data_IF_371452741189
#
_entry.id   IF_371452741189
#
_cell.length_a   1.000
_cell.length_b   1.000
_cell.length_c   1.000
_cell.angle_alpha   90.00
_cell.angle_beta   90.00
_cell.angle_gamma   90.00
#
_symmetry.space_group_name_H-M   'P 1'
#
loop_
_entity.id
_entity.type
_entity.pdbx_description
1 polymer ?
#
# COMPACT_ATOMS: atom_id res chain seq x y z
N UNK A 1 -7.05 -38.40 -32.46
CA UNK A 1 -7.67 -38.08 -31.47
C UNK A 1 -7.51 -37.25 -30.75
N UNK A 2 -6.90 -35.81 -31.13
CA UNK A 2 -6.22 -34.67 -31.01
C UNK A 2 -6.77 -33.46 -29.70
N UNK A 3 -6.19 -34.10 -28.60
CA UNK A 3 -6.74 -33.48 -27.28
C UNK A 3 -5.96 -32.14 -27.67
N UNK A 4 -6.46 -30.75 -27.88
CA UNK A 4 -6.99 -29.63 -27.28
C UNK A 4 -5.40 -29.07 -26.95
N UNK A 5 -4.42 -28.89 -27.14
CA UNK A 5 -3.52 -27.57 -26.58
C UNK A 5 -3.81 -26.34 -25.95
N UNK A 6 -4.71 -25.94 -25.31
CA UNK A 6 -5.11 -25.17 -24.55
C UNK A 6 -3.89 -23.95 -24.57
N UNK A 7 -4.09 -22.79 -25.08
CA UNK A 7 -3.59 -22.21 -25.15
C UNK A 7 -3.73 -21.50 -24.06
N UNK A 8 -1.87 -21.34 -23.41
CA UNK A 8 -0.80 -21.34 -22.28
C UNK A 8 -0.56 -19.70 -22.56
N UNK A 9 -1.38 -19.07 -22.15
CA UNK A 9 -1.93 -17.57 -21.52
C UNK A 9 -1.40 -17.97 -19.76
N UNK A 10 -1.28 -19.56 -19.64
CA UNK A 10 -1.13 -19.57 -17.71
C UNK A 10 0.15 -19.26 -16.98
N UNK A 11 1.22 -18.81 -17.67
CA UNK A 11 2.34 -18.93 -16.89
C UNK A 11 2.65 -17.46 -16.49
N UNK A 12 2.25 -16.23 -17.15
CA UNK A 12 2.41 -15.28 -16.65
C UNK A 12 1.35 -14.61 -15.39
N UNK A 13 -0.13 -15.36 -15.83
CA UNK A 13 -1.12 -14.74 -15.06
C UNK A 13 -1.12 -15.40 -13.65
N UNK A 14 -1.22 -17.08 -13.95
CA UNK A 14 -0.70 -18.00 -12.77
C UNK A 14 0.20 -17.38 -11.78
N UNK A 15 1.39 -16.71 -12.23
CA UNK A 15 2.46 -16.11 -10.98
C UNK A 15 2.03 -14.80 -10.55
N UNK A 16 1.36 -13.96 -11.13
CA UNK A 16 1.13 -12.68 -10.45
C UNK A 16 -0.52 -12.79 -9.99
N UNK A 17 -1.76 -13.28 -10.07
CA UNK A 17 -2.92 -13.08 -9.47
C UNK A 17 -2.76 -13.20 -8.10
N UNK A 18 -1.94 -14.37 -7.47
CA UNK A 18 -1.82 -14.44 -6.40
C UNK A 18 -1.39 -13.66 -5.21
N UNK A 19 -0.24 -12.64 -6.17
CA UNK A 19 -0.24 -11.23 -5.66
C UNK A 19 -1.32 -9.97 -5.29
N UNK A 20 -1.62 -9.99 -6.62
CA UNK A 20 -3.00 -9.25 -6.92
C UNK A 20 -3.76 -9.63 -5.78
N UNK A 21 -4.15 -10.75 -5.37
CA UNK A 21 -5.03 -11.23 -4.11
C UNK A 21 -4.98 -11.03 -3.08
N UNK A 22 -3.36 -10.80 -2.35
CA UNK A 22 -2.93 -10.46 -1.06
C UNK A 22 -2.90 -8.90 -1.60
N UNK A 23 -2.67 -8.08 -2.46
CA UNK A 23 -2.23 -7.17 -2.41
C UNK A 23 -4.08 -6.47 -2.40
N UNK A 24 -4.91 -6.81 -2.74
CA UNK A 24 -6.57 -6.43 -2.31
C UNK A 24 -7.06 -6.73 -1.37
N UNK A 25 -6.45 -8.06 -0.10
CA UNK A 25 -6.54 -7.75 0.47
C UNK A 25 -6.24 -6.49 1.65
N UNK A 26 -4.72 -6.44 1.12
CA UNK A 26 -4.45 -4.89 2.17
C UNK A 26 -4.71 -3.88 1.39
N UNK A 27 -5.14 -3.82 0.09
CA UNK A 27 -6.06 -2.54 -0.09
C UNK A 27 -7.32 -2.65 0.63
N UNK A 28 -7.81 -3.41 1.01
CA UNK A 28 -9.29 -3.43 1.89
C UNK A 28 -9.04 -2.46 3.44
N UNK A 29 -7.65 -3.44 3.98
CA UNK A 29 -6.76 -2.47 5.33
C UNK A 29 -6.69 -1.14 5.03
N UNK A 30 -5.86 -0.84 4.03
CA UNK A 30 -5.74 0.63 3.76
C UNK A 30 -7.21 1.22 3.32
N UNK A 31 -7.94 1.01 2.98
CA UNK A 31 -9.07 1.57 2.54
C UNK A 31 -10.16 1.86 4.20
N UNK A 32 -9.79 1.24 5.20
CA UNK A 32 -10.42 1.06 6.72
C UNK A 32 -9.30 2.15 7.19
N UNK A 33 -8.16 2.40 6.81
CA UNK A 33 -7.06 3.48 7.56
C UNK A 33 -7.47 4.72 6.96
N UNK A 34 -7.83 5.00 6.07
CA UNK A 34 -8.52 5.80 5.08
C UNK A 34 -9.83 6.63 6.03
N UNK A 35 -10.31 5.85 6.58
CA UNK A 35 -11.51 5.81 7.50
C UNK A 35 -11.41 7.44 8.83
N UNK A 36 -9.88 6.78 9.35
CA UNK A 36 -9.56 7.92 10.12
C UNK A 36 -9.06 9.08 10.21
N UNK A 37 -8.26 9.35 8.92
CA UNK A 37 -8.47 10.82 8.41
C UNK A 37 -10.08 11.17 7.98
N UNK A 38 -10.48 10.78 7.35
CA UNK A 38 -12.12 10.86 6.83
C UNK A 38 -13.17 10.96 8.54
N UNK A 39 -13.28 10.25 9.28
CA UNK A 39 -13.74 10.97 10.37
C UNK A 39 -13.25 12.51 11.04
N UNK A 40 -11.69 12.14 11.07
CA UNK A 40 -11.07 13.33 11.60
C UNK A 40 -11.74 14.66 10.84
N UNK A 41 -11.47 14.77 9.26
CA UNK A 41 -12.45 15.63 8.55
C UNK A 41 -13.64 16.09 8.93
N UNK A 42 -14.55 14.90 9.35
CA UNK A 42 -15.88 15.31 9.72
C UNK A 42 -15.81 16.18 10.69
N UNK A 43 -15.71 15.76 12.30
CA UNK A 43 -15.46 16.52 13.42
C UNK A 43 -14.71 17.17 13.66
N UNK A 44 -13.57 18.05 12.82
CA UNK A 44 -12.92 19.18 12.64
C UNK A 44 -14.09 20.06 11.64
N UNK A 45 -14.53 19.82 10.87
CA UNK A 45 -15.46 20.09 10.23
C UNK A 45 -14.93 21.29 9.00
N UNK A 46 -13.49 20.12 8.56
CA UNK A 46 -12.71 21.01 7.29
C UNK A 46 -12.92 20.46 5.88
N UNK A 47 -12.29 20.69 4.94
CA UNK A 47 -13.08 21.24 3.67
C UNK A 47 -12.41 19.92 3.25
N UNK A 48 -11.44 18.91 3.28
CA UNK A 48 -11.12 17.79 2.80
C UNK A 48 -11.93 16.19 3.01
N UNK A 49 -12.89 16.11 3.90
CA UNK A 49 -13.97 15.62 3.74
C UNK A 49 -14.10 14.34 2.91
N UNK A 50 -14.72 15.50 1.67
CA UNK A 50 -15.47 14.68 0.51
C UNK A 50 -14.32 13.87 -0.44
N UNK A 51 -13.10 14.97 -0.28
CA UNK A 51 -11.69 14.01 -0.71
C UNK A 51 -11.09 12.82 -0.36
N UNK A 52 -11.17 12.84 0.89
CA UNK A 52 -10.79 11.43 1.67
C UNK A 52 -12.30 10.57 1.64
N UNK A 53 -13.44 11.02 1.58
CA UNK A 53 -14.43 9.64 1.70
C UNK A 53 -14.94 9.23 0.42
N UNK A 54 -14.51 10.26 -0.55
CA UNK A 54 -14.55 9.47 -2.06
C UNK A 54 -13.11 8.87 -2.27
N UNK A 55 -12.02 9.17 -1.96
CA UNK A 55 -10.67 8.15 -1.79
C UNK A 55 -11.02 6.59 -1.28
N UNK A 56 -11.56 6.66 -0.01
CA UNK A 56 -11.82 5.52 1.03
C UNK A 56 -12.86 4.90 0.05
N UNK A 57 -13.85 5.03 0.03
CA UNK A 57 -14.24 4.63 -0.72
C UNK A 57 -13.89 3.68 -2.33
N UNK A 58 -13.49 4.59 -3.44
CA UNK A 58 -12.97 3.82 -4.42
C UNK A 58 -12.07 2.86 -3.99
N UNK A 59 -10.87 3.08 -3.17
CA UNK A 59 -10.18 1.92 -2.82
C UNK A 59 -10.69 0.45 -2.06
N UNK A 60 -12.05 0.98 -1.52
CA UNK A 60 -12.53 -0.20 -0.81
C UNK A 60 -13.48 -0.67 -1.80
N UNK A 61 -13.52 -0.15 -2.95
CA UNK A 61 -14.80 -1.08 -4.22
C UNK A 61 -13.50 -1.61 -4.69
N UNK A 62 -12.52 -0.96 -5.71
CA UNK A 62 -11.48 -1.33 -6.42
C UNK A 62 -10.83 -2.73 -5.61
N UNK A 63 -10.62 -2.77 -4.25
CA UNK A 63 -10.07 -3.65 -3.54
C UNK A 63 -11.36 -4.59 -3.66
N UNK A 64 -12.29 -4.56 -3.03
CA UNK A 64 -12.98 -5.81 -3.39
C UNK A 64 -13.35 -6.53 -4.35
N UNK A 65 -14.07 -5.70 -5.50
CA UNK A 65 -14.02 -5.62 -6.55
C UNK A 65 -12.55 -7.28 -7.63
N UNK A 66 -11.65 -6.45 -6.87
CA UNK A 66 -10.32 -7.41 -7.08
C UNK A 66 -10.31 -8.38 -6.20
N UNK A 67 -10.17 -8.63 -5.15
CA UNK A 67 -10.60 -9.67 -4.21
C UNK A 67 -11.26 -10.82 -4.75
N UNK A 68 -12.75 -10.05 -4.82
CA UNK A 68 -13.77 -11.56 -5.42
C UNK A 68 -12.94 -12.30 -6.76
N UNK A 69 -12.79 -11.15 -7.93
CA UNK A 69 -12.32 -11.26 -9.07
C UNK A 69 -10.93 -12.62 -9.02
N UNK A 70 -10.38 -12.31 -7.83
CA UNK A 70 -8.89 -13.45 -7.79
C UNK A 70 -9.07 -14.70 -6.84
N UNK A 71 -10.55 -14.93 -6.22
CA UNK A 71 -10.39 -15.63 -4.89
C UNK A 71 -10.20 -17.04 -5.41
N UNK A 72 -10.33 -17.37 -6.72
CA UNK A 72 -9.72 -18.68 -7.24
C UNK A 72 -7.99 -18.83 -7.10
N UNK A 73 -7.42 -17.64 -7.35
CA UNK A 73 -5.83 -17.79 -7.26
C UNK A 73 -5.34 -18.06 -6.05
N UNK A 74 -6.28 -18.05 -4.42
CA UNK A 74 -5.49 -17.99 -3.62
C UNK A 74 -4.28 -19.24 -2.84
N UNK A 75 -3.44 -19.05 -3.39
CA UNK A 75 -2.69 -19.63 -3.07
C UNK A 75 -1.54 -19.17 -2.23
N UNK A 76 -0.45 -20.19 -1.30
CA UNK A 76 0.72 -19.60 -0.71
C UNK A 76 1.79 -18.78 -1.83
N UNK A 77 2.40 -17.68 -1.22
CA UNK A 77 3.33 -17.31 -2.36
C UNK A 77 4.73 -17.80 -1.85
N UNK A 78 5.20 -17.96 -3.16
CA UNK A 78 6.58 -18.38 -3.03
C UNK A 78 7.79 -17.19 -2.74
N UNK A 79 8.79 -17.38 -1.96
CA UNK A 79 9.24 -16.53 -1.23
C UNK A 79 9.58 -14.88 -2.38
N UNK A 80 9.88 -15.87 -3.77
CA UNK A 80 10.42 -15.03 -4.87
C UNK A 80 9.04 -13.96 -5.14
N UNK A 81 7.99 -14.30 -4.68
CA UNK A 81 7.00 -13.53 -5.18
C UNK A 81 6.57 -12.40 -4.45
N UNK A 82 7.04 -12.82 -2.95
CA UNK A 82 6.99 -11.69 -1.63
C UNK A 82 7.80 -10.55 -2.10
N UNK A 83 8.98 -10.40 -2.99
CA UNK A 83 9.42 -8.96 -2.98
C UNK A 83 8.83 -8.33 -4.03
N UNK A 84 7.80 -9.35 -5.01
CA UNK A 84 7.28 -8.13 -5.94
C UNK A 84 6.02 -7.85 -5.44
N UNK A 85 5.68 -8.41 -4.51
CA UNK A 85 4.60 -8.10 -3.62
C UNK A 85 4.82 -6.57 -2.87
N UNK A 86 6.25 -6.80 -2.49
CA UNK A 86 5.97 -5.24 -1.87
C UNK A 86 6.48 -4.64 -2.27
N UNK A 87 7.46 -4.66 -3.93
CA UNK A 87 7.24 -3.71 -4.69
C UNK A 87 6.24 -3.26 -5.24
N UNK A 88 5.20 -3.92 -5.80
CA UNK A 88 3.45 -3.42 -5.98
C UNK A 88 3.01 -3.16 -4.57
N UNK A 89 2.90 -3.58 -3.56
CA UNK A 89 2.81 -2.49 -2.16
C UNK A 89 3.04 -1.44 -2.16
N UNK A 90 4.40 -0.88 -2.02
CA UNK A 90 4.59 0.49 -1.79
C UNK A 90 4.33 1.56 -3.03
N UNK A 91 3.95 0.71 -4.07
CA UNK A 91 3.74 1.61 -5.00
C UNK A 91 2.56 2.10 -5.43
N UNK A 92 1.66 0.82 -5.33
CA UNK A 92 0.18 1.27 -5.12
C UNK A 92 -0.18 1.43 -4.11
N UNK A 93 -0.57 1.62 -2.75
CA UNK A 93 -0.08 2.32 -1.77
C UNK A 93 0.25 4.41 -1.82
N UNK A 94 1.14 4.55 -2.53
CA UNK A 94 1.75 5.98 -2.29
C UNK A 94 0.89 6.40 -3.69
N UNK A 95 0.50 5.94 -4.31
CA UNK A 95 -0.33 6.11 -5.78
C UNK A 95 -1.79 6.38 -4.94
N UNK A 96 -2.44 5.42 -4.13
CA UNK A 96 -3.33 5.54 -3.03
C UNK A 96 -3.23 6.77 -2.21
N UNK A 97 -1.96 6.72 -1.81
CA UNK A 97 -2.07 7.96 -0.52
C UNK A 97 -2.04 9.23 -1.16
N UNK A 98 -1.22 9.39 -2.44
CA UNK A 98 -1.45 10.75 -3.03
C UNK A 98 -2.99 11.27 -3.59
N UNK A 99 -3.16 9.92 -3.95
CA UNK A 99 -5.27 10.58 -4.11
C UNK A 99 -5.64 12.08 -3.32
N UNK A 100 -5.87 11.62 -2.15
CA UNK A 100 -6.31 12.99 -0.90
C UNK A 100 -5.56 14.41 -1.75
N UNK A 101 -4.39 14.25 -1.37
CA UNK A 101 -3.04 15.26 -1.43
C UNK A 101 -3.64 16.24 -2.33
N UNK A 102 -3.41 14.93 -3.76
CA UNK A 102 -3.84 16.12 -5.26
C UNK A 102 -4.95 16.58 -5.47
N UNK A 103 -5.88 16.05 -5.05
CA UNK A 103 -7.66 16.55 -5.31
C UNK A 103 -7.67 17.61 -3.78
N UNK A 104 -6.87 17.56 -3.22
CA UNK A 104 -7.47 18.65 -1.61
C UNK A 104 -6.78 19.74 -2.47
N UNK A 105 -5.33 19.89 -3.02
CA UNK A 105 -4.83 20.71 -3.49
C UNK A 105 -4.83 20.86 -4.76
N UNK A 106 -5.60 21.62 -5.43
CA UNK A 106 -5.78 21.99 -6.88
C UNK A 106 -4.67 22.13 -7.86
N UNK A 107 -3.63 23.48 -6.81
CA UNK A 107 -2.30 23.45 -7.29
C UNK A 107 -1.54 22.87 -7.66
N UNK A 108 -1.65 21.55 -6.64
CA UNK A 108 -0.44 20.43 -6.80
C UNK A 108 0.02 19.64 -8.30
N UNK A 109 1.37 19.48 -8.85
CA UNK A 109 0.93 18.53 -9.23
C UNK A 109 0.68 17.11 -9.07
N UNK A 110 0.40 15.97 -9.54
CA UNK A 110 0.26 14.61 -9.47
C UNK A 110 2.00 13.96 -8.32
N UNK A 111 2.83 14.55 -9.69
CA UNK A 111 3.95 14.44 -9.21
C UNK A 111 4.22 14.99 -7.89
N UNK A 112 3.88 16.09 -7.35
CA UNK A 112 4.15 16.19 -5.88
C UNK A 112 3.74 15.67 -4.93
N UNK A 113 2.05 15.34 -5.61
CA UNK A 113 1.63 14.28 -4.21
C UNK A 113 2.08 13.52 -4.41
N UNK A 114 2.21 12.66 -4.94
CA UNK A 114 3.20 11.61 -5.06
C UNK A 114 4.44 11.18 -4.09
N UNK A 115 5.02 12.70 -4.30
CA UNK A 115 6.49 12.74 -3.62
C UNK A 115 5.89 13.00 -1.96
N UNK A 116 5.20 13.50 -1.72
CA UNK A 116 4.53 13.70 -0.60
C UNK A 116 4.53 12.09 0.03
N UNK A 117 3.31 11.79 -0.46
CA UNK A 117 2.98 10.23 -0.09
C UNK A 117 4.40 9.16 -0.15
N UNK A 118 4.83 9.06 -0.80
CA UNK A 118 6.27 8.37 -1.08
C UNK A 118 6.95 9.02 -0.04
N UNK A 119 7.40 10.11 0.20
CA UNK A 119 7.86 10.19 1.21
C UNK A 119 7.51 10.14 2.61
N UNK A 120 6.35 10.13 2.81
CA UNK A 120 5.40 9.61 3.85
C UNK A 120 6.17 8.40 4.40
N UNK A 121 5.49 7.27 3.24
CA UNK A 121 5.52 6.09 3.12
C UNK A 121 6.95 5.38 3.72
N UNK A 122 8.10 6.40 3.23
CA UNK A 122 9.23 5.85 2.92
C UNK A 122 10.24 6.33 4.65
N UNK A 123 9.22 7.22 5.40
CA UNK A 123 9.59 7.98 6.45
C UNK A 123 11.26 8.93 6.18
N UNK A 124 10.77 9.27 5.00
CA UNK A 124 11.86 10.16 5.17
C UNK A 124 11.37 11.70 5.37
N UNK A 125 10.27 12.21 5.53
CA UNK A 125 9.74 13.45 5.69
C UNK A 125 9.82 14.29 5.26
N UNK A 126 10.71 14.11 3.75
CA UNK A 126 10.99 15.84 2.87
C UNK A 126 9.59 15.78 2.33
N UNK A 127 9.01 17.68 2.29
CA UNK A 127 8.12 17.91 2.10
C UNK A 127 8.32 18.83 0.74
N UNK A 128 7.47 18.87 0.21
CA UNK A 128 6.85 19.99 -1.68
C UNK A 128 5.99 20.91 -0.68
N UNK A 129 5.37 20.98 -0.18
CA UNK A 129 4.02 21.73 0.64
C UNK A 129 4.64 22.71 1.52
N UNK A 130 4.40 23.90 1.35
CA UNK A 130 4.61 25.16 1.71
C UNK A 130 3.39 25.87 2.96
N UNK A 131 3.71 25.96 4.14
CA UNK A 131 2.19 26.69 4.55
C UNK A 131 1.91 25.60 5.66
N UNK A 132 2.40 24.71 6.17
CA UNK A 132 1.97 23.08 6.73
C UNK A 132 1.17 23.70 7.86
N UNK A 133 1.47 25.12 8.37
CA UNK A 133 0.24 25.57 9.57
C UNK A 133 -1.14 25.69 9.77
N UNK A 134 -1.25 26.17 7.59
CA UNK A 134 -2.29 27.19 7.43
C UNK A 134 -3.03 25.18 6.60
N UNK A 135 -2.53 23.81 7.23
CA UNK A 135 -3.59 23.01 6.07
C UNK A 135 -4.28 22.64 7.27
N UNK A 136 -5.68 21.89 6.19
CA UNK A 136 -6.60 21.19 7.22
C UNK A 136 -5.77 20.14 8.31
N UNK A 137 -6.48 20.09 9.55
CA UNK A 137 -6.03 18.94 10.20
C UNK A 137 -5.73 17.91 9.68
N UNK A 138 -6.81 17.14 8.94
CA UNK A 138 -6.60 16.08 8.37
C UNK A 138 -5.92 15.32 7.59
N UNK A 139 -5.88 16.45 6.70
CA UNK A 139 -4.51 16.38 5.83
C UNK A 139 -3.17 16.23 6.12
N UNK A 140 -2.88 17.24 7.30
CA UNK A 140 -1.56 16.52 8.17
C UNK A 140 -1.71 15.83 9.12
N UNK A 141 -2.79 15.48 9.32
CA UNK A 141 -2.44 14.05 10.15
C UNK A 141 -2.58 13.46 9.05
N UNK A 142 -2.93 12.99 8.34
CA UNK A 142 -2.78 11.94 7.22
C UNK A 142 -1.48 11.98 6.96
N UNK A 143 -0.31 12.60 6.47
CA UNK A 143 0.96 13.08 6.22
C UNK A 143 1.58 12.32 6.97
N UNK A 144 1.47 12.61 8.52
CA UNK A 144 1.92 11.89 9.58
C UNK A 144 1.43 10.83 10.12
N UNK A 145 0.42 10.16 9.46
CA UNK A 145 -0.13 8.85 9.63
C UNK A 145 0.65 7.77 8.64
N UNK A 146 0.67 8.64 7.41
CA UNK A 146 1.84 7.41 6.40
C UNK A 146 2.95 7.38 7.30
N UNK A 147 3.60 8.38 7.72
CA UNK A 147 4.81 8.10 8.49
C UNK A 147 5.08 7.46 8.65
N UNK A 148 4.06 7.22 9.88
CA UNK A 148 3.92 6.19 10.88
C UNK A 148 3.76 4.36 10.38
N UNK A 149 2.85 4.70 9.10
CA UNK A 149 2.27 3.35 9.07
C UNK A 149 3.66 2.88 7.68
N UNK A 150 4.54 3.43 7.40
CA UNK A 150 5.70 3.33 6.58
C UNK A 150 6.39 3.16 7.97
N UNK A 151 6.93 3.33 9.07
CA UNK A 151 7.66 3.18 9.73
C UNK A 151 7.73 1.56 10.35
N UNK A 152 6.39 1.40 10.32
CA UNK A 152 5.72 0.57 11.03
C UNK A 152 5.77 -1.04 9.87
N UNK A 153 5.91 -0.52 8.31
CA UNK A 153 5.41 -1.35 7.36
C UNK A 153 6.91 -1.86 7.37
N UNK A 154 8.24 -1.27 7.39
CA UNK A 154 9.66 -1.23 7.05
C UNK A 154 9.83 -2.41 8.49
N UNK A 155 9.51 -2.07 9.32
CA UNK A 155 10.35 -3.21 10.47
C UNK A 155 9.06 -4.53 10.51
N UNK A 156 7.80 -4.48 9.61
CA UNK A 156 7.19 -6.03 9.47
C UNK A 156 8.14 -6.57 8.23
N UNK A 157 8.11 -5.91 7.47
CA UNK A 157 8.99 -6.45 5.93
C UNK A 157 10.30 -6.61 6.66
N UNK A 158 11.07 -6.14 7.83
CA UNK A 158 12.56 -6.71 7.87
C UNK A 158 11.98 -8.09 8.95
N UNK A 159 11.18 -7.99 9.81
CA UNK A 159 11.12 -9.20 10.59
C UNK A 159 10.47 -10.30 9.80
N UNK A 160 9.93 -10.43 8.74
CA UNK A 160 9.22 -11.04 7.39
C UNK A 160 10.41 -11.51 6.20
N UNK A 161 11.43 -10.62 6.13
CA UNK A 161 12.63 -11.05 5.43
C UNK A 161 14.17 -11.57 5.81
N UNK A 162 13.85 -11.26 7.35
CA UNK A 162 15.18 -12.19 7.72
C UNK A 162 15.43 -13.54 7.81
N UNK A 163 14.28 -14.03 8.25
CA UNK A 163 14.56 -15.38 8.02
C UNK A 163 14.78 -16.38 6.98
N UNK A 164 14.21 -15.38 5.59
CA UNK A 164 14.23 -15.72 4.52
C UNK A 164 15.36 -15.67 3.53
N UNK A 165 16.08 -14.95 4.32
CA UNK A 165 17.87 -14.28 3.65
C UNK A 165 18.84 -15.21 4.66
N UNK A 166 17.96 -16.21 5.32
CA UNK A 166 18.79 -17.16 6.41
C UNK A 166 19.79 -16.51 7.61
N UNK A 167 19.75 -15.23 7.52
CA UNK A 167 20.22 -14.22 8.54
C UNK A 167 19.45 -15.00 9.78
N UNK A 168 19.54 -15.75 10.23
CA UNK A 168 18.57 -15.74 11.67
C UNK A 168 19.37 -17.55 12.49
N UNK A 169 19.69 -17.19 13.57
CA UNK A 169 19.78 -18.01 14.41
C UNK A 169 20.94 -19.42 14.47
N UNK A 170 20.56 -20.16 13.16
CA UNK A 170 21.10 -21.42 13.17
C UNK A 170 22.84 -21.26 12.99
N UNK A 171 23.41 -20.42 12.49
CA UNK A 171 25.07 -20.44 11.96
C UNK A 171 25.31 -19.81 13.07
N UNK A 172 25.25 -18.94 14.35
CA UNK A 172 25.63 -18.88 15.45
C UNK A 172 25.70 -20.34 16.05
N UNK A 173 25.11 -20.92 16.28
CA UNK A 173 25.01 -22.06 16.73
C UNK A 173 26.40 -23.41 16.09
N UNK A 174 26.34 -23.43 14.68
CA UNK A 174 27.35 -23.90 14.10
C UNK A 174 28.74 -24.04 14.08
N UNK A 175 28.84 -22.44 14.63
CA UNK A 175 30.36 -22.39 14.84
C UNK A 175 31.19 -22.23 16.37
N UNK A 176 30.30 -22.86 17.09
CA UNK A 176 30.56 -23.31 18.48
C UNK A 176 30.74 -25.13 18.49
N UNK A 177 30.61 -26.03 17.61
CA UNK A 177 30.93 -27.09 17.95
C UNK A 177 32.46 -27.43 16.49
#
# INVERSE_FOLDING_TARGET
MYLYKGFRLGGAVSKVMPIIHVLSKLGLLFSLLLAVPTLMSYFYHDSAFIVFAYTALTVLLVSCVTWVLTLRFNRELRPRDGFTLVLMLWLAFAIVAAMPIYFYMPSMSFTDAFFEAMSGLTTTGATVISGLDTLDQSVNFWRHMLNWLGGMGIIVLAVAILPMLGVGGTQLFKAEI
#
